data_IF_628256730567
#
_entry.id   IF_628256730567
#
_cell.length_a   1.000
_cell.length_b   1.000
_cell.length_c   1.000
_cell.angle_alpha   90.00
_cell.angle_beta   90.00
_cell.angle_gamma   90.00
#
_symmetry.space_group_name_H-M   'P 1'
#
loop_
_entity.id
_entity.type
_entity.pdbx_description
1 polymer ?
#
# COMPACT_ATOMS: atom_id res chain seq x y z
N UNK A 1 9.62 -4.63 3.80
CA UNK A 1 8.47 -4.52 2.44
C UNK A 1 9.19 -3.26 1.94
N UNK A 2 9.42 -3.44 0.52
CA UNK A 2 9.34 -2.33 0.18
C UNK A 2 8.75 -2.74 -1.36
N UNK A 3 7.75 -1.43 -1.96
CA UNK A 3 7.53 -1.46 -3.11
C UNK A 3 8.47 -1.20 -4.66
N UNK A 4 8.57 -1.98 -5.69
CA UNK A 4 9.20 -2.22 -6.18
C UNK A 4 8.85 -1.21 -7.66
N UNK A 5 7.31 -1.28 -7.53
CA UNK A 5 6.42 -0.67 -8.54
C UNK A 5 5.49 -0.29 -8.55
N UNK A 6 4.79 0.99 -9.40
CA UNK A 6 3.18 1.32 -9.17
C UNK A 6 2.42 0.63 -10.46
N UNK A 7 1.51 0.69 -10.58
CA UNK A 7 0.80 0.27 -12.25
C UNK A 7 -0.35 1.10 -12.13
N UNK A 8 -0.91 2.04 -11.61
CA UNK A 8 -2.64 2.12 -11.41
C UNK A 8 -2.53 1.63 -9.75
N UNK A 9 -3.63 1.01 -9.70
CA UNK A 9 -4.22 0.34 -8.26
C UNK A 9 -3.48 -0.97 -7.96
N UNK A 10 -2.37 -1.30 -8.85
CA UNK A 10 -1.58 -2.21 -8.54
C UNK A 10 -0.36 -2.18 -8.42
N UNK A 11 0.28 -2.59 -7.24
CA UNK A 11 1.58 -2.14 -6.96
C UNK A 11 2.17 -3.82 -6.23
N UNK A 12 3.72 -3.85 -7.14
CA UNK A 12 4.50 -4.73 -6.57
C UNK A 12 5.38 -4.32 -5.75
N UNK A 13 5.22 -5.90 -4.56
CA UNK A 13 5.72 -5.44 -3.39
C UNK A 13 7.20 -6.37 -3.13
N UNK A 14 8.33 -6.17 -2.64
CA UNK A 14 9.42 -7.43 -2.22
C UNK A 14 9.38 -7.77 -0.23
N UNK A 15 9.29 -8.50 -0.28
CA UNK A 15 9.08 -8.94 1.13
C UNK A 15 10.83 -9.50 0.97
N UNK A 16 11.54 -9.45 2.68
CA UNK A 16 12.43 -10.24 2.95
C UNK A 16 11.89 -11.73 2.93
N UNK A 17 13.29 -12.59 3.07
CA UNK A 17 12.99 -13.93 3.01
C UNK A 17 12.51 -14.39 4.68
N UNK A 18 11.59 -15.32 4.72
CA UNK A 18 10.41 -15.50 5.49
C UNK A 18 9.44 -14.62 6.45
N UNK A 19 9.19 -13.68 5.76
CA UNK A 19 8.30 -12.17 5.42
C UNK A 19 7.53 -12.40 4.42
N UNK A 20 6.92 -13.26 3.60
CA UNK A 20 5.90 -13.41 2.40
C UNK A 20 4.65 -13.55 3.02
N UNK A 21 3.88 -12.69 2.47
CA UNK A 21 2.10 -12.52 3.04
C UNK A 21 2.03 -13.61 1.69
N UNK A 22 0.54 -13.92 2.64
CA UNK A 22 0.06 -15.22 1.53
C UNK A 22 -1.00 -14.55 0.74
N UNK A 23 -1.78 -14.64 0.09
CA UNK A 23 -2.85 -14.25 -1.02
C UNK A 23 -4.13 -14.30 -0.12
N UNK A 24 -4.62 -12.76 -0.58
CA UNK A 24 -5.81 -12.71 0.24
C UNK A 24 -5.30 -12.04 1.77
N UNK A 25 -4.01 -11.64 1.81
CA UNK A 25 -3.70 -10.82 3.00
C UNK A 25 -3.76 -9.46 2.42
N UNK A 26 -3.91 -8.44 3.81
CA UNK A 26 -4.01 -7.47 3.40
C UNK A 26 -2.70 -6.54 4.28
N UNK A 27 -1.89 -5.91 3.33
CA UNK A 27 -0.77 -5.12 3.24
C UNK A 27 -1.09 -3.23 3.68
N UNK A 28 -0.81 -2.94 4.74
CA UNK A 28 -0.92 -1.45 4.66
C UNK A 28 0.37 -0.75 4.80
N UNK A 29 0.50 0.23 3.61
CA UNK A 29 1.24 0.79 3.26
C UNK A 29 1.08 2.08 3.73
N UNK A 30 2.46 2.93 4.79
CA UNK A 30 2.25 4.13 5.50
C UNK A 30 3.09 5.10 4.80
N UNK A 31 2.45 5.89 4.19
CA UNK A 31 3.27 7.59 4.09
C UNK A 31 2.69 8.71 4.78
N UNK A 32 3.59 10.15 4.39
CA UNK A 32 3.52 11.20 4.42
C UNK A 32 2.78 11.60 2.91
N UNK A 33 1.63 12.54 3.26
CA UNK A 33 1.38 13.76 2.21
C UNK A 33 2.41 14.65 2.28
N UNK A 34 2.10 15.95 1.09
CA UNK A 34 2.76 16.99 1.29
C UNK A 34 2.87 18.01 2.41
N UNK A 35 1.63 17.69 3.09
CA UNK A 35 1.31 18.35 3.92
C UNK A 35 1.62 17.91 5.50
N UNK A 36 2.58 17.03 5.10
CA UNK A 36 3.39 15.63 6.69
C UNK A 36 2.17 15.07 7.14
N UNK A 37 0.67 14.49 6.61
CA UNK A 37 -0.35 13.81 7.14
C UNK A 37 -0.03 12.42 7.02
N UNK A 38 -0.14 11.70 8.18
CA UNK A 38 -0.13 10.50 8.06
C UNK A 38 -1.01 9.82 6.83
N UNK A 39 -0.19 9.00 5.64
CA UNK A 39 -1.69 8.79 4.44
C UNK A 39 -1.41 6.82 5.00
N UNK A 40 -2.45 6.25 5.12
CA UNK A 40 -2.41 4.18 5.08
C UNK A 40 -3.16 4.26 3.99
N UNK A 41 -2.50 3.45 3.26
CA UNK A 41 -3.01 2.48 2.22
C UNK A 41 -3.40 1.33 2.71
N UNK A 42 -4.83 0.51 2.54
CA UNK A 42 -4.58 -0.90 2.36
C UNK A 42 -5.31 -1.41 1.60
N UNK A 43 -4.18 -2.47 1.20
CA UNK A 43 -3.61 -3.16 -0.20
C UNK A 43 -3.94 -4.61 -0.07
N UNK A 44 -4.95 -5.59 -1.05
CA UNK A 44 -4.83 -6.98 -0.84
C UNK A 44 -4.20 -7.90 -1.81
N UNK A 45 -2.90 -8.83 -0.89
CA UNK A 45 -2.24 -9.49 -2.04
C UNK A 45 -3.33 -9.99 -2.94
N UNK A 46 -2.72 -10.29 -3.98
CA UNK A 46 -3.39 -10.71 -5.35
C UNK A 46 -2.75 -12.07 -5.79
N UNK A 47 -0.92 -11.76 -5.88
CA UNK A 47 -0.57 -12.93 -6.85
C UNK A 47 0.91 -12.98 -6.14
N UNK A 48 1.48 -14.21 -5.98
CA UNK A 48 2.89 -14.37 -5.50
C UNK A 48 3.62 -14.67 -6.75
N UNK A 49 4.36 -13.92 -6.76
CA UNK A 49 5.83 -13.46 -7.99
C UNK A 49 6.74 -14.36 -8.41
N UNK A 50 6.85 -15.05 -7.13
CA UNK A 50 8.00 -15.81 -6.71
C UNK A 50 9.10 -14.72 -6.25
N UNK A 51 10.82 -14.90 -5.90
CA UNK A 51 11.33 -14.46 -5.70
C UNK A 51 11.42 -13.42 -4.50
N UNK A 52 10.31 -13.84 -3.76
CA UNK A 52 10.19 -13.17 -2.76
C UNK A 52 9.03 -11.38 -2.45
N UNK A 53 8.67 -11.79 -3.99
CA UNK A 53 7.79 -10.39 -4.63
C UNK A 53 6.09 -11.19 -4.54
N UNK A 54 5.41 -10.15 -3.91
CA UNK A 54 3.87 -10.01 -4.95
C UNK A 54 3.14 -9.13 -5.59
N UNK A 55 2.50 -9.28 -6.16
CA UNK A 55 1.25 -8.14 -6.66
C UNK A 55 0.27 -7.63 -5.80
N UNK A 56 0.15 -6.61 -5.24
CA UNK A 56 -1.44 -6.20 -4.56
C UNK A 56 -2.05 -5.49 -5.55
N UNK A 57 -3.21 -5.02 -4.95
CA UNK A 57 -4.14 -4.83 -5.39
C UNK A 57 -4.61 -3.40 -4.26
N UNK A 58 -4.82 -2.11 -4.65
CA UNK A 58 -5.22 -1.03 -3.66
C UNK A 58 -6.79 -1.22 -3.69
N UNK A 59 -7.35 -1.32 -2.70
CA UNK A 59 -8.91 -0.92 -2.92
C UNK A 59 -9.74 0.39 -2.37
N UNK A 60 -8.90 1.20 -2.05
CA UNK A 60 -8.81 2.77 -1.64
C UNK A 60 -8.99 3.82 -2.46
N UNK A 61 -9.23 4.93 -3.04
CA UNK A 61 -9.64 5.81 -3.75
C UNK A 61 -8.62 6.80 -3.04
N UNK A 62 -7.59 7.41 -3.79
CA UNK A 62 -7.05 8.51 -3.19
C UNK A 62 -7.60 9.78 -2.08
N UNK A 63 -7.85 9.51 -0.72
CA UNK A 63 -8.36 10.20 -0.21
C UNK A 63 -7.32 11.15 0.36
N UNK A 64 -6.70 12.12 -0.22
CA UNK A 64 -6.36 13.32 0.23
C UNK A 64 -6.76 13.89 1.20
N UNK A 65 -6.96 13.63 2.67
CA UNK A 65 -7.43 14.28 3.70
C UNK A 65 -8.19 15.77 3.82
N UNK A 66 -8.93 15.67 2.96
CA UNK A 66 -9.62 17.63 2.70
C UNK A 66 -10.44 17.61 4.79
N UNK A 67 -9.01 17.60 5.19
CA UNK A 67 -10.34 17.89 6.49
C UNK A 67 -9.94 19.79 6.53
N UNK A 68 -11.25 20.46 6.19
CA UNK A 68 -11.77 21.74 6.63
C UNK A 68 -11.53 21.53 7.91
N UNK A 69 -10.76 22.34 8.24
CA UNK A 69 -10.66 22.99 10.39
C UNK A 69 -11.98 23.35 10.53
N UNK A 70 -12.73 22.61 10.69
CA UNK A 70 -13.84 23.37 11.68
C UNK A 70 -12.92 23.23 12.91
N UNK A 71 -13.00 24.87 12.63
CA UNK A 71 -11.89 25.76 14.19
C UNK A 71 -10.93 27.14 13.37
N UNK A 72 -11.66 27.51 12.49
CA UNK A 72 -10.88 29.41 12.97
C UNK A 72 -11.96 29.61 12.16
#
# INVERSE_FOLDING_TARGET
MCISQIIGPILDVAFPPSKMPNIYNALVVKGRDTASQQINVTCEVQQLLGNNRVKSCSYEHYKCSNKRNEND
#
